data_IF_664154328482
#
_entry.id   IF_664154328482
#
_cell.length_a   1.000
_cell.length_b   1.000
_cell.length_c   1.000
_cell.angle_alpha   90.00
_cell.angle_beta   90.00
_cell.angle_gamma   90.00
#
_symmetry.space_group_name_H-M   'P 1'
#
loop_
_entity.id
_entity.type
_entity.pdbx_description
1 polymer ?
#
# COMPACT_ATOMS: atom_id res chain seq x y z
N UNK A 1 -18.66 -10.76 -11.78
CA UNK A 1 -17.54 -9.53 -11.63
C UNK A 1 -16.60 -9.85 -10.78
N UNK A 2 -15.40 -9.37 -11.34
CA UNK A 2 -14.03 -9.81 -10.81
C UNK A 2 -13.62 -9.36 -9.22
N UNK A 3 -13.18 -10.09 -8.27
CA UNK A 3 -13.43 -9.74 -7.11
C UNK A 3 -12.49 -8.65 -6.64
N UNK A 4 -11.36 -8.62 -7.01
CA UNK A 4 -10.06 -7.27 -7.11
C UNK A 4 -11.27 -5.64 -7.52
N UNK A 5 -11.81 -6.14 -8.56
CA UNK A 5 -12.39 -5.00 -9.07
C UNK A 5 -13.52 -4.16 -8.26
N UNK A 6 -14.43 -5.40 -7.49
CA UNK A 6 -15.41 -5.33 -6.71
C UNK A 6 -15.03 -4.11 -5.82
N UNK A 7 -13.59 -4.74 -5.03
CA UNK A 7 -13.25 -4.14 -3.68
C UNK A 7 -12.79 -2.95 -4.21
N UNK A 8 -11.67 -1.94 -5.27
CA UNK A 8 -11.31 -1.13 -5.99
C UNK A 8 -12.69 -0.27 -5.74
N UNK A 9 -13.55 -0.71 -6.68
CA UNK A 9 -14.72 0.48 -6.62
C UNK A 9 -14.87 1.15 -5.61
N UNK A 10 -15.88 -0.29 -4.29
CA UNK A 10 -15.66 0.06 -2.59
C UNK A 10 -15.23 1.39 -2.19
N UNK A 11 -13.70 1.29 -2.34
CA UNK A 11 -12.32 1.88 -1.51
C UNK A 11 -12.74 2.77 -2.44
N UNK A 12 -12.95 3.09 -4.04
CA UNK A 12 -13.32 4.08 -4.53
C UNK A 12 -14.07 5.35 -4.25
N UNK A 13 -15.58 4.60 -3.74
CA UNK A 13 -16.47 5.06 -3.39
C UNK A 13 -16.78 5.91 -2.24
N UNK A 14 -16.04 4.94 -1.03
CA UNK A 14 -16.07 5.38 0.07
C UNK A 14 -15.03 6.86 -0.07
N UNK A 15 -13.66 6.69 -0.62
CA UNK A 15 -13.13 7.57 -0.47
C UNK A 15 -13.14 9.16 -0.89
N UNK A 16 -13.93 9.28 -1.92
CA UNK A 16 -15.08 9.89 -2.56
C UNK A 16 -16.07 11.21 -1.71
N UNK A 17 -16.55 9.52 -0.87
CA UNK A 17 -17.98 10.47 0.02
C UNK A 17 -17.12 10.77 0.95
N UNK A 18 -15.64 10.03 1.70
CA UNK A 18 -15.24 10.92 3.07
C UNK A 18 -14.46 11.85 2.30
N UNK A 19 -14.01 12.20 1.46
CA UNK A 19 -13.77 13.68 0.88
C UNK A 19 -14.22 14.60 0.58
N UNK A 20 -15.62 13.98 0.04
CA UNK A 20 -16.59 15.39 0.37
C UNK A 20 -17.20 15.83 1.56
N UNK A 21 -17.71 14.98 2.14
CA UNK A 21 -17.52 15.36 3.69
C UNK A 21 -16.67 16.38 4.10
N UNK A 22 -15.24 15.46 3.96
CA UNK A 22 -14.15 16.37 4.73
C UNK A 22 -14.15 18.00 4.06
N UNK A 23 -14.36 18.28 3.02
CA UNK A 23 -14.03 19.20 1.86
C UNK A 23 -15.39 20.24 2.56
N UNK A 24 -16.37 20.23 2.89
CA UNK A 24 -17.81 20.84 3.09
C UNK A 24 -17.14 20.94 4.19
N UNK A 25 -16.59 20.39 5.55
CA UNK A 25 -16.29 20.94 6.84
C UNK A 25 -15.39 21.98 7.09
N UNK A 26 -14.41 21.97 5.86
CA UNK A 26 -13.52 22.84 6.42
C UNK A 26 -13.38 23.96 5.89
N UNK A 27 -14.08 24.83 4.68
CA UNK A 27 -13.56 26.39 4.26
C UNK A 27 -15.32 26.28 3.07
N UNK A 28 -14.98 27.36 2.46
CA UNK A 28 -15.98 27.76 1.25
C UNK A 28 -15.11 27.47 -0.23
N UNK A 29 -13.94 26.84 -0.10
CA UNK A 29 -13.51 26.92 -1.19
C UNK A 29 -13.48 25.15 -1.44
N UNK A 30 -14.70 24.60 -1.55
CA UNK A 30 -15.15 23.20 -1.48
C UNK A 30 -13.95 21.91 -2.93
N UNK A 31 -14.21 22.66 -3.86
CA UNK A 31 -13.13 21.92 -5.04
C UNK A 31 -11.41 21.84 -4.32
N UNK A 32 -11.36 22.96 -4.06
CA UNK A 32 -9.58 22.77 -3.87
C UNK A 32 -9.79 21.68 -2.66
N UNK A 33 -10.65 21.84 -1.84
CA UNK A 33 -10.68 20.86 0.02
C UNK A 33 -10.63 19.92 -0.48
N UNK A 34 -11.32 19.15 -1.48
CA UNK A 34 -11.99 18.09 -2.12
C UNK A 34 -10.91 17.51 -2.49
N UNK A 35 -10.33 18.06 -3.69
CA UNK A 35 -8.98 17.22 -4.17
C UNK A 35 -7.62 17.36 -3.26
N UNK A 36 -7.53 18.02 -2.52
CA UNK A 36 -6.57 18.00 -1.45
C UNK A 36 -6.61 16.77 -0.82
N UNK A 37 -8.09 16.79 0.00
CA UNK A 37 -7.87 15.36 0.94
C UNK A 37 -7.95 14.21 0.37
N UNK A 38 -8.65 14.13 -0.78
CA UNK A 38 -8.54 12.93 -1.90
C UNK A 38 -7.47 12.50 -2.36
N UNK A 39 -6.30 13.82 -2.56
CA UNK A 39 -4.60 13.43 -2.97
C UNK A 39 -3.84 12.64 -1.88
N UNK A 40 -4.49 13.09 -0.52
CA UNK A 40 -4.08 12.41 1.03
C UNK A 40 -4.42 11.06 0.94
N UNK A 41 -5.60 10.89 1.14
CA UNK A 41 -6.14 9.39 0.95
C UNK A 41 -5.67 8.74 0.21
N UNK A 42 -5.35 9.05 -1.07
CA UNK A 42 -4.76 8.32 -2.09
C UNK A 42 -3.27 8.14 -1.85
N UNK A 43 -2.40 9.09 -1.14
CA UNK A 43 -1.11 8.84 -0.69
C UNK A 43 -0.97 8.18 0.74
N UNK A 44 -2.46 7.92 1.11
CA UNK A 44 -2.16 6.66 2.72
C UNK A 44 -2.48 5.16 1.49
N UNK A 45 -3.17 5.19 0.89
CA UNK A 45 -3.50 4.11 -0.09
C UNK A 45 -2.12 3.48 -1.04
N UNK A 46 -1.67 4.58 -1.26
CA UNK A 46 -0.42 3.85 -2.00
C UNK A 46 0.78 3.63 -1.06
N UNK A 47 1.22 4.04 0.03
CA UNK A 47 1.83 4.33 1.22
C UNK A 47 1.43 2.59 1.38
N UNK A 48 0.24 2.28 1.82
CA UNK A 48 -0.38 0.81 2.60
C UNK A 48 0.34 -0.35 1.70
N UNK A 49 -0.38 0.22 0.63
CA UNK A 49 -0.11 -0.69 -1.07
C UNK A 49 0.95 -0.86 -1.11
N UNK A 50 2.04 -0.22 -1.63
CA UNK A 50 3.32 -0.11 -1.63
C UNK A 50 4.14 -1.19 -0.67
N UNK A 51 3.87 -0.74 0.61
CA UNK A 51 4.25 -1.77 1.41
C UNK A 51 3.82 -2.72 1.27
N UNK A 52 2.76 -2.92 1.46
CA UNK A 52 2.15 -4.91 1.47
C UNK A 52 2.31 -5.50 0.10
N UNK A 53 2.58 -4.87 -1.35
CA UNK A 53 2.93 -5.32 -2.28
C UNK A 53 4.57 -5.50 -2.38
N UNK A 54 5.52 -4.93 -1.59
CA UNK A 54 6.86 -4.93 -1.18
C UNK A 54 7.14 -6.23 -0.70
N UNK A 55 6.38 -6.06 0.39
CA UNK A 55 6.57 -7.18 1.50
C UNK A 55 5.31 -8.94 0.76
N UNK A 56 4.53 -8.70 -0.14
CA UNK A 56 4.23 -10.06 -0.45
C UNK A 56 4.87 -10.56 -1.69
N UNK A 57 6.18 -9.70 -2.13
CA UNK A 57 6.85 -10.09 -3.08
C UNK A 57 7.81 -10.82 -2.44
N UNK A 58 8.41 -10.65 -1.40
CA UNK A 58 9.25 -11.22 -0.87
C UNK A 58 10.47 -10.51 -0.58
N UNK A 59 10.49 -9.16 -1.00
CA UNK A 59 11.57 -8.15 -0.87
C UNK A 59 12.40 -8.44 0.20
N UNK A 60 11.34 -8.61 1.57
CA UNK A 60 12.54 -8.40 2.81
C UNK A 60 13.10 -9.92 3.17
N UNK A 61 12.77 -11.10 2.52
CA UNK A 61 13.07 -12.13 2.36
C UNK A 61 14.53 -12.05 1.87
N UNK A 62 14.68 -11.26 0.40
CA UNK A 62 16.23 -11.11 -0.08
C UNK A 62 16.86 -10.16 1.02
N UNK A 63 16.40 -9.18 1.50
CA UNK A 63 16.83 -8.02 2.45
C UNK A 63 18.03 -8.89 3.33
N UNK A 64 17.06 -9.06 4.04
CA UNK A 64 17.44 -10.65 5.67
C UNK A 64 18.19 -11.11 4.96
N UNK A 65 18.48 -12.11 3.82
CA UNK A 65 19.49 -12.77 3.33
C UNK A 65 20.73 -12.44 3.13
N UNK A 66 20.84 -11.02 2.45
CA UNK A 66 21.06 -10.15 2.07
C UNK A 66 22.90 -9.87 2.86
N UNK A 67 21.84 -8.99 3.97
CA UNK A 67 21.81 -8.48 5.51
C UNK A 67 22.85 -10.07 6.08
N UNK A 68 22.24 -11.50 6.65
CA UNK A 68 22.95 -12.25 7.25
C UNK A 68 24.26 -12.45 6.23
N UNK A 69 24.19 -12.36 5.10
CA UNK A 69 25.28 -13.22 4.46
C UNK A 69 26.49 -12.17 4.67
N UNK A 70 26.23 -10.67 4.69
CA UNK A 70 26.92 -9.28 4.83
C UNK A 70 27.95 -8.95 6.13
N UNK A 71 27.11 -9.48 6.90
CA UNK A 71 27.08 -8.68 8.31
C UNK A 71 27.64 -10.20 9.42
N UNK A 72 26.78 -11.49 9.11
CA UNK A 72 27.12 -12.62 9.70
C UNK A 72 25.39 -12.82 10.34
N UNK A 73 25.31 -14.06 10.72
CA UNK A 73 23.71 -14.15 11.49
C UNK A 73 24.24 -14.00 12.91
N UNK A 74 23.55 -13.19 13.29
CA UNK A 74 22.92 -13.18 14.73
C UNK A 74 21.99 -14.55 15.30
N UNK A 75 22.74 -15.24 16.11
CA UNK A 75 21.27 -16.61 16.51
C UNK A 75 20.86 -15.90 17.46
N UNK A 76 20.32 -14.54 17.50
CA UNK A 76 19.54 -14.56 18.47
C UNK A 76 17.85 -13.80 17.64
N UNK A 77 18.30 -13.48 15.72
CA UNK A 77 17.33 -13.22 15.16
C UNK A 77 16.83 -14.28 14.27
N UNK A 78 18.03 -15.54 14.45
CA UNK A 78 17.66 -16.80 13.91
C UNK A 78 16.62 -17.42 14.41
N UNK A 79 16.57 -17.01 16.24
CA UNK A 79 15.72 -18.12 16.74
C UNK A 79 14.51 -17.49 16.65
N UNK A 80 14.46 -16.09 16.39
CA UNK A 80 13.13 -15.69 16.33
C UNK A 80 12.10 -15.79 14.73
N UNK A 81 13.07 -16.03 13.63
CA UNK A 81 12.78 -16.40 12.64
C UNK A 81 11.88 -17.87 12.70
N UNK A 82 12.89 -18.93 13.26
CA UNK A 82 12.42 -20.50 13.35
C UNK A 82 11.50 -20.83 14.19
N UNK A 83 11.29 -19.68 15.66
CA UNK A 83 10.29 -19.82 16.03
C UNK A 83 8.63 -19.48 15.52
N UNK A 84 8.65 -18.96 14.66
CA UNK A 84 7.52 -17.98 14.01
C UNK A 84 7.23 -19.00 12.48
N UNK A 85 8.18 -19.03 12.03
CA UNK A 85 7.75 -20.15 10.57
C UNK A 85 8.44 -21.76 10.58
N UNK A 86 7.55 -22.47 9.93
CA UNK A 86 8.10 -23.60 9.95
C UNK A 86 9.26 -24.41 9.63
N UNK A 87 9.69 -25.19 10.15
CA UNK A 87 11.41 -25.33 9.55
C UNK A 87 11.10 -25.77 8.11
N UNK A 88 12.18 -24.65 6.98
CA UNK A 88 12.20 -25.07 6.05
C UNK A 88 13.11 -24.53 5.55
N UNK A 89 14.24 -24.93 4.73
CA UNK A 89 15.73 -24.46 3.89
C UNK A 89 16.05 -23.40 3.87
N UNK A 90 17.45 -22.71 4.37
CA UNK A 90 17.48 -21.17 4.80
C UNK A 90 17.17 -20.75 3.04
N UNK A 91 18.03 -21.40 2.10
CA UNK A 91 17.46 -21.40 0.22
C UNK A 91 15.98 -21.01 0.03
N UNK A 92 15.04 -21.88 0.65
CA UNK A 92 13.72 -21.63 0.17
C UNK A 92 12.73 -20.29 0.71
N UNK A 93 13.44 -19.92 2.29
CA UNK A 93 12.74 -18.38 2.91
C UNK A 93 13.04 -17.42 1.64
N UNK A 94 13.96 -16.96 1.01
CA UNK A 94 14.06 -16.75 0.30
C UNK A 94 13.21 -16.23 -0.87
N UNK A 95 12.69 -17.19 -1.26
CA UNK A 95 11.59 -17.37 -2.61
C UNK A 95 10.30 -17.26 -1.70
N UNK A 96 9.76 -17.50 -0.95
CA UNK A 96 8.59 -17.59 -0.03
C UNK A 96 7.78 -15.31 -0.07
N UNK A 97 7.21 -15.99 -0.91
CA UNK A 97 5.81 -15.54 -1.32
C UNK A 97 4.75 -15.12 -0.46
N UNK A 98 4.54 -14.34 -0.09
CA UNK A 98 3.00 -14.02 0.89
C UNK A 98 1.76 -13.84 0.07
N UNK A 99 -0.02 -14.02 0.03
CA UNK A 99 -0.53 -13.14 -0.74
C UNK A 99 -1.85 -12.39 0.17
N UNK A 100 -1.99 -11.16 -0.15
CA UNK A 100 -2.62 -10.76 0.49
C UNK A 100 -4.16 -10.50 -0.31
N UNK A 101 -4.96 -10.46 0.10
CA UNK A 101 -6.54 -10.49 -0.62
C UNK A 101 -6.20 -9.06 -1.58
N UNK A 102 -6.20 -8.15 -0.43
CA UNK A 102 -6.58 -6.33 -0.04
C UNK A 102 -5.07 -5.50 -1.33
N UNK A 103 -3.70 -6.19 -1.24
CA UNK A 103 -2.46 -5.50 -2.06
C UNK A 103 -3.09 -4.45 -3.17
N UNK A 104 -3.33 -5.69 -4.06
CA UNK A 104 -3.74 -5.11 -5.32
C UNK A 104 -4.75 -4.08 -5.55
N UNK A 105 -6.16 -4.35 -4.83
CA UNK A 105 -7.05 -3.09 -4.29
C UNK A 105 -6.61 -1.77 -3.75
N UNK A 106 -5.74 -1.82 -2.69
CA UNK A 106 -5.23 -0.95 -2.27
C UNK A 106 -4.56 0.18 -3.22
N UNK A 107 -3.37 -1.19 -3.91
CA UNK A 107 -2.77 -0.40 -4.81
C UNK A 107 -3.56 0.36 -5.86
N UNK A 108 -4.11 -0.10 -6.60
CA UNK A 108 -4.72 0.21 -8.13
C UNK A 108 -5.37 1.58 -7.33
N UNK A 109 -6.51 1.45 -6.00
CA UNK A 109 -7.32 2.69 -5.62
C UNK A 109 -6.46 3.79 -5.58
N UNK A 110 -5.46 3.45 -4.81
CA UNK A 110 -4.38 4.67 -4.47
C UNK A 110 -3.87 5.30 -5.94
N UNK A 111 -3.18 4.76 -6.82
CA UNK A 111 -2.85 5.07 -8.12
C UNK A 111 -3.88 5.83 -8.87
N UNK A 112 -5.29 5.31 -9.25
CA UNK A 112 -6.05 5.85 -9.79
C UNK A 112 -6.88 7.30 -8.92
N UNK A 113 -6.84 7.07 -7.51
CA UNK A 113 -6.99 8.58 -7.53
C UNK A 113 -6.12 9.53 -7.02
N UNK A 114 -5.03 8.79 -6.81
CA UNK A 114 -3.56 10.57 -6.98
C UNK A 114 -3.58 10.78 -8.49
N UNK A 115 -3.40 9.86 -9.47
CA UNK A 115 -3.55 10.60 -10.87
C UNK A 115 -4.90 11.30 -10.82
N UNK A 116 -6.31 11.14 -10.47
CA UNK A 116 -7.15 11.89 -10.83
C UNK A 116 -7.29 13.05 -9.98
N UNK A 117 -6.34 12.91 -8.64
CA UNK A 117 -6.81 14.33 -8.06
C UNK A 117 -5.34 15.13 -8.66
N UNK A 118 -4.31 14.63 -8.93
CA UNK A 118 -3.77 15.38 -9.81
C UNK A 118 -3.74 16.54 -10.94
N UNK A 119 -4.72 15.64 -11.84
CA UNK A 119 -5.51 16.18 -13.16
C UNK A 119 -6.22 17.16 -12.70
N UNK A 120 -6.90 17.19 -11.69
CA UNK A 120 -8.38 17.76 -11.74
C UNK A 120 -7.08 19.29 -10.44
N UNK A 121 -6.24 19.03 -9.95
CA UNK A 121 -5.50 19.95 -9.16
C UNK A 121 -4.45 21.03 -10.42
N UNK A 122 -3.80 20.44 -11.48
CA UNK A 122 -3.40 21.61 -12.85
C UNK A 122 -4.75 22.07 -13.14
N UNK A 123 -5.91 21.19 -13.52
CA UNK A 123 -7.24 22.48 -13.71
C UNK A 123 -7.86 23.42 -13.28
N UNK A 124 -7.33 23.68 -11.62
CA UNK A 124 -7.38 24.01 -10.80
C UNK A 124 -6.41 25.63 -10.48
N UNK A 125 -5.41 25.28 -10.71
CA UNK A 125 -4.25 25.82 -10.79
C UNK A 125 -3.79 26.94 -12.10
N UNK A 126 -4.57 26.29 -13.04
CA UNK A 126 -4.07 26.94 -14.72
C UNK A 126 -5.30 27.92 -15.09
#
# INVERSE_FOLDING_TARGET
>A
MNKVFFHTCILIFIAMIASSIGAFLISSQFLLNFVNILFYIALFFILIGGFLYIFQNGFFNVTIYAFQRVFGTNKKIDSLIEEVEEPTDKKERIYKTYSFKWTYPICITGIFLGLFSTLISFTILM
#
